data_IF_790989509567
#
_entry.id   IF_790989509567
#
_cell.length_a   1.000
_cell.length_b   1.000
_cell.length_c   1.000
_cell.angle_alpha   90.00
_cell.angle_beta   90.00
_cell.angle_gamma   90.00
#
_symmetry.space_group_name_H-M   'P 1'
#
loop_
_entity.id
_entity.type
_entity.pdbx_description
1 polymer ?
#
# COMPACT_ATOMS: atom_id res chain seq x y z
N UNK A 1 22.07 3.72 -13.35
CA UNK A 1 21.21 2.32 -12.49
C UNK A 1 20.58 2.96 -11.49
N UNK A 2 19.35 3.33 -11.31
CA UNK A 2 19.06 3.15 -10.04
C UNK A 2 18.54 1.92 -9.45
N UNK A 3 19.15 1.71 -8.66
CA UNK A 3 19.06 0.25 -7.71
C UNK A 3 17.83 0.19 -6.79
N UNK A 4 16.45 -0.01 -7.42
CA UNK A 4 15.30 -0.30 -6.52
C UNK A 4 15.31 -1.79 -6.10
N UNK A 5 15.37 -1.68 -5.05
CA UNK A 5 14.92 -3.28 -4.34
C UNK A 5 13.35 -3.25 -3.97
N UNK A 6 13.19 -4.81 -3.99
CA UNK A 6 11.55 -4.82 -4.28
C UNK A 6 11.62 -5.72 -2.55
N UNK A 7 10.58 -5.07 -1.77
CA UNK A 7 10.81 -5.44 -0.47
C UNK A 7 9.34 -5.78 0.08
N UNK A 8 8.80 -7.27 -0.21
CA UNK A 8 7.37 -7.97 -0.27
C UNK A 8 6.92 -7.87 0.79
N UNK A 9 5.77 -7.38 1.09
CA UNK A 9 4.94 -7.09 2.15
C UNK A 9 3.56 -8.05 1.80
N UNK A 10 3.26 -8.78 3.18
CA UNK A 10 1.94 -9.58 3.20
C UNK A 10 0.54 -8.77 2.60
N UNK A 11 -0.04 -9.38 1.94
CA UNK A 11 -1.64 -8.89 2.19
C UNK A 11 -2.78 -9.91 3.00
N UNK A 12 -3.55 -9.12 3.51
CA UNK A 12 -4.33 -9.94 4.21
C UNK A 12 -6.20 -8.84 3.85
N UNK A 13 -6.94 -9.82 4.27
CA UNK A 13 -8.49 -9.46 3.82
C UNK A 13 -8.47 -7.58 4.31
N UNK A 14 -7.90 -6.90 4.69
CA UNK A 14 -8.29 -5.42 4.88
C UNK A 14 -7.25 -5.27 3.43
N UNK A 15 -6.45 -5.73 2.88
CA UNK A 15 -5.39 -5.32 1.77
C UNK A 15 -3.46 -5.56 2.25
N UNK A 16 -2.42 -4.35 2.17
CA UNK A 16 -0.90 -4.30 2.56
C UNK A 16 -1.16 -4.49 3.57
N UNK A 17 -0.72 -5.35 4.53
CA UNK A 17 -0.20 -5.41 6.03
C UNK A 17 1.28 -4.31 6.29
N UNK A 18 0.60 -2.94 6.30
CA UNK A 18 1.29 -1.72 7.38
C UNK A 18 2.27 -2.12 8.00
N UNK A 19 1.77 -2.54 9.00
CA UNK A 19 2.63 -2.95 10.42
C UNK A 19 3.97 -3.65 10.01
N UNK A 20 3.37 -4.97 9.34
CA UNK A 20 4.64 -5.89 8.73
C UNK A 20 5.35 -5.32 8.11
N UNK A 21 4.99 -4.54 6.91
CA UNK A 21 5.49 -3.85 6.05
C UNK A 21 7.10 -3.21 7.06
N UNK A 22 6.60 -1.86 7.79
CA UNK A 22 7.60 -1.08 8.69
C UNK A 22 8.44 -1.86 9.46
N UNK A 23 7.85 -3.21 10.08
CA UNK A 23 8.78 -3.57 10.92
C UNK A 23 9.92 -4.62 10.50
N UNK A 24 9.48 -5.31 9.14
CA UNK A 24 10.42 -5.94 8.48
C UNK A 24 11.34 -5.09 7.64
N UNK A 25 11.22 -4.02 7.26
CA UNK A 25 11.73 -2.88 6.32
C UNK A 25 11.41 -1.41 6.39
N UNK A 26 12.21 -1.08 7.80
CA UNK A 26 12.30 -0.01 8.59
C UNK A 26 12.97 1.31 7.56
N UNK A 27 13.65 0.68 6.67
CA UNK A 27 14.18 2.20 5.67
C UNK A 27 13.83 1.99 4.46
N UNK A 28 12.18 1.26 3.99
CA UNK A 28 11.57 1.30 3.19
C UNK A 28 11.30 2.93 2.36
N UNK A 29 11.69 3.43 1.49
CA UNK A 29 11.97 4.64 0.98
C UNK A 29 9.63 5.44 0.23
N UNK A 30 9.38 4.32 0.03
CA UNK A 30 7.81 4.17 -0.66
C UNK A 30 7.50 2.98 -0.67
N UNK A 31 5.82 3.20 -1.07
CA UNK A 31 4.99 1.83 -0.76
C UNK A 31 4.50 1.75 -2.48
N UNK A 32 4.48 0.83 -2.73
CA UNK A 32 3.89 0.88 -3.87
C UNK A 32 2.31 -0.37 -4.20
N UNK A 33 0.52 0.64 -4.02
CA UNK A 33 -0.09 -0.14 -3.63
C UNK A 33 -0.97 0.19 -5.34
N UNK A 34 -1.86 -0.94 -4.70
CA UNK A 34 -3.38 -1.18 -5.89
C UNK A 34 -4.59 -1.12 -4.95
N UNK A 35 -4.72 0.20 -4.22
CA UNK A 35 -5.66 0.71 -3.31
C UNK A 35 -7.35 -0.07 -3.06
N UNK A 36 -7.59 0.50 -4.61
CA UNK A 36 -9.14 -0.01 -4.78
C UNK A 36 -9.40 -1.95 -4.95
N UNK A 37 -8.25 -2.24 -5.19
CA UNK A 37 -8.58 -3.42 -5.98
C UNK A 37 -6.68 -4.11 -6.52
N UNK A 38 -6.75 -5.07 -4.85
CA UNK A 38 -5.23 -5.20 -4.69
C UNK A 38 -4.90 -6.28 -6.12
N UNK A 39 -4.05 -6.16 -6.96
CA UNK A 39 -3.81 -7.07 -7.91
C UNK A 39 -2.42 -7.97 -7.32
N UNK A 40 -3.07 -9.48 -7.40
CA UNK A 40 -3.96 -9.94 -8.56
C UNK A 40 -5.22 -10.44 -7.11
N UNK A 41 -5.35 -10.19 -5.83
CA UNK A 41 -5.73 -10.72 -5.02
C UNK A 41 -7.39 -10.05 -4.36
N UNK A 42 -7.23 -9.25 -5.57
CA UNK A 42 -9.05 -8.46 -5.68
C UNK A 42 -8.82 -7.52 -4.16
N UNK A 43 -8.75 -7.63 -3.41
CA UNK A 43 -8.77 -7.02 -1.90
C UNK A 43 -8.85 -5.51 -1.86
N UNK A 44 -9.61 -4.49 -1.52
CA UNK A 44 -9.57 -3.09 -1.14
C UNK A 44 -8.43 -3.15 -0.02
N UNK A 45 -7.97 -1.96 -0.15
CA UNK A 45 -7.27 -1.41 1.00
C UNK A 45 -8.37 -0.65 1.98
N UNK A 46 -8.57 -1.56 3.23
CA UNK A 46 -9.28 -0.39 4.12
C UNK A 46 -9.05 0.73 4.54
N UNK A 47 -10.04 1.40 5.31
CA UNK A 47 -9.65 2.45 5.71
C UNK A 47 -8.97 2.96 6.70
N UNK A 48 -8.54 1.92 8.12
CA UNK A 48 -7.78 1.55 8.72
C UNK A 48 -6.31 1.59 8.18
N UNK A 49 -6.31 0.99 7.41
CA UNK A 49 -4.53 0.76 6.59
C UNK A 49 -4.59 1.82 5.25
N UNK A 50 -5.72 2.41 5.10
CA UNK A 50 -5.45 4.33 4.86
C UNK A 50 -5.00 4.87 5.60
N UNK A 51 -5.25 4.99 6.81
CA UNK A 51 -5.11 5.89 7.45
C UNK A 51 -3.46 5.42 7.87
N UNK A 52 -3.05 4.29 8.04
CA UNK A 52 -1.99 3.66 9.00
C UNK A 52 -0.56 3.71 7.91
N UNK A 53 -1.16 3.20 6.20
CA UNK A 53 0.11 4.01 5.10
C UNK A 53 -0.07 5.34 5.45
N UNK A 54 -0.64 6.25 5.28
CA UNK A 54 -0.25 7.61 5.55
C UNK A 54 0.44 8.36 6.37
N UNK A 55 0.24 8.06 7.91
CA UNK A 55 0.66 8.47 9.24
C UNK A 55 1.97 7.58 8.85
N UNK A 56 2.41 6.32 8.15
CA UNK A 56 3.99 6.25 7.79
C UNK A 56 4.68 7.19 6.73
N UNK A 57 3.89 7.60 5.76
CA UNK A 57 4.60 8.11 4.38
C UNK A 57 4.95 9.49 5.07
N UNK A 58 4.03 10.22 6.12
CA UNK A 58 4.77 11.03 6.84
C UNK A 58 5.64 11.11 7.58
N UNK A 59 5.51 10.27 8.66
CA UNK A 59 6.75 10.27 9.27
C UNK A 59 7.70 9.71 8.86
N UNK A 60 8.03 8.62 7.71
CA UNK A 60 8.88 8.36 7.20
C UNK A 60 9.76 9.60 6.00
N UNK A 61 8.44 10.44 5.82
CA UNK A 61 9.09 11.48 4.15
C UNK A 61 9.27 10.51 3.23
N UNK A 62 8.12 9.02 3.10
CA UNK A 62 8.48 8.42 2.10
C UNK A 62 7.25 8.55 1.35
N UNK A 63 7.11 7.85 -0.04
CA UNK A 63 6.11 8.35 -0.98
C UNK A 63 5.58 7.02 -0.88
N UNK A 64 3.93 7.31 -1.40
CA UNK A 64 3.33 6.26 -1.59
C UNK A 64 2.82 6.44 -3.04
N UNK A 65 2.69 5.02 -4.37
CA UNK A 65 2.62 5.10 -5.34
C UNK A 65 1.44 4.14 -5.48
N UNK A 66 0.37 4.91 -6.07
CA UNK A 66 -1.42 3.78 -5.94
C UNK A 66 -1.02 3.87 -7.45
N UNK A 67 -1.33 2.57 -7.57
CA UNK A 67 -1.76 2.03 -9.46
C UNK A 67 -2.98 1.76 -8.95
N UNK A 68 -3.88 2.55 -9.26
CA UNK A 68 -5.38 2.85 -9.21
C UNK A 68 -5.86 2.92 -10.62
N UNK A 69 -5.71 1.45 -11.13
CA UNK A 69 -6.25 1.34 -12.39
C UNK A 69 -7.69 0.91 -12.78
N UNK A 70 -8.38 1.08 -12.04
CA UNK A 70 -9.58 0.35 -12.04
C UNK A 70 -10.44 1.45 -11.08
N UNK A 71 -10.24 2.60 -10.94
CA UNK A 71 -10.60 3.70 -10.32
C UNK A 71 -12.56 4.32 -11.17
N UNK A 72 -12.93 3.18 -12.04
CA UNK A 72 -13.58 3.52 -12.60
C UNK A 72 -15.18 3.25 -12.36
N UNK A 73 -15.33 2.11 -11.49
CA UNK A 73 -16.21 1.21 -10.42
C UNK A 73 -15.92 1.25 -9.16
N UNK A 74 -16.53 2.95 -9.05
CA UNK A 74 -17.19 3.31 -7.26
C UNK A 74 -18.77 2.52 -7.98
N UNK A 75 -18.98 1.69 -7.38
CA UNK A 75 -20.40 1.02 -7.19
C UNK A 75 -20.87 2.34 -6.11
N UNK A 76 -21.73 2.89 -5.99
CA UNK A 76 -21.77 3.76 -5.31
C UNK A 76 -23.67 2.99 -4.89
N UNK A 77 -23.97 2.69 -4.01
CA UNK A 77 -25.20 2.09 -3.83
C UNK A 77 -25.29 1.01 -2.54
#
# INVERSE_FOLDING_TARGET
RHDVEILPVPVDDNGLDITSGIQNYPDARFALITPAHQSPLGVALSLARRHQILEWADRSQAWIIEDDYDSEFRYHG
#
